data_IF_021470905233
#
_entry.id   IF_021470905233
#
_cell.length_a   1.000
_cell.length_b   1.000
_cell.length_c   1.000
_cell.angle_alpha   90.00
_cell.angle_beta   90.00
_cell.angle_gamma   90.00
#
_symmetry.space_group_name_H-M   'P 1'
#
loop_
_entity.id
_entity.type
_entity.pdbx_description
1 polymer ?
#
# COMPACT_ATOMS: atom_id res chain seq x y z
N UNK A 1 27.82 9.50 34.05
CA UNK A 1 27.29 8.96 32.51
C UNK A 1 27.91 10.03 31.22
N UNK A 2 28.89 9.67 31.19
CA UNK A 2 29.12 11.02 30.08
C UNK A 2 30.22 10.57 29.25
N UNK A 3 30.87 9.05 29.03
CA UNK A 3 31.17 8.74 28.22
C UNK A 3 30.40 8.72 26.53
N UNK A 4 29.56 8.57 26.51
CA UNK A 4 28.99 8.90 24.99
C UNK A 4 28.31 10.12 23.95
N UNK A 5 28.92 11.15 24.88
CA UNK A 5 28.83 12.53 24.35
C UNK A 5 29.83 13.22 23.57
N UNK A 6 31.50 12.36 24.37
CA UNK A 6 32.67 12.48 23.64
C UNK A 6 32.81 11.80 22.12
N UNK A 7 32.55 10.57 22.13
CA UNK A 7 32.64 10.18 21.24
C UNK A 7 31.64 10.22 19.42
N UNK A 8 30.47 11.17 19.87
CA UNK A 8 29.56 11.60 18.76
C UNK A 8 30.39 12.94 18.53
N UNK A 9 31.07 13.54 18.96
CA UNK A 9 31.44 14.93 18.41
C UNK A 9 33.16 15.07 17.87
N UNK A 10 33.72 13.79 17.83
CA UNK A 10 34.68 13.25 17.05
C UNK A 10 34.39 13.03 15.55
N UNK A 11 33.62 12.19 15.82
CA UNK A 11 33.15 11.97 14.17
C UNK A 11 32.16 12.87 13.33
N UNK A 12 31.86 13.89 13.91
CA UNK A 12 31.56 14.90 13.20
C UNK A 12 32.68 15.52 12.36
N UNK A 13 33.82 16.16 13.67
CA UNK A 13 34.52 17.05 12.89
C UNK A 13 35.50 16.60 11.67
N UNK A 14 35.28 15.13 11.26
CA UNK A 14 36.26 13.95 10.24
C UNK A 14 35.25 14.17 9.08
N UNK A 15 33.68 14.31 9.11
CA UNK A 15 32.95 14.19 8.12
C UNK A 15 33.44 15.13 6.86
N UNK A 16 34.17 14.70 5.69
CA UNK A 16 34.03 15.31 4.68
C UNK A 16 33.19 16.04 4.40
N UNK A 17 32.60 17.39 3.70
CA UNK A 17 31.51 18.18 3.19
C UNK A 17 31.63 17.44 1.78
N UNK A 18 29.89 16.68 1.70
CA UNK A 18 29.67 16.41 0.60
C UNK A 18 29.05 17.19 -0.41
N UNK A 19 30.11 17.74 -1.35
CA UNK A 19 29.99 18.67 -2.10
C UNK A 19 29.18 18.36 -2.94
N UNK A 20 27.67 18.64 -3.38
CA UNK A 20 26.59 18.46 -4.09
C UNK A 20 27.39 18.83 -5.33
N UNK A 21 27.79 17.56 -6.35
CA UNK A 21 28.66 17.86 -7.58
C UNK A 21 27.01 18.08 -8.01
N UNK A 22 26.55 18.91 -8.84
CA UNK A 22 25.05 19.21 -9.75
C UNK A 22 25.67 18.53 -10.82
N UNK A 23 25.66 17.66 -11.54
CA UNK A 23 25.82 17.34 -12.54
C UNK A 23 25.12 17.95 -13.51
N UNK A 24 25.30 18.76 -14.43
CA UNK A 24 24.75 19.51 -15.25
C UNK A 24 23.96 18.01 -16.12
N UNK A 25 23.49 18.60 -16.37
CA UNK A 25 21.81 17.06 -17.53
C UNK A 25 22.89 17.46 -18.72
N UNK A 26 23.45 16.62 -19.31
CA UNK A 26 24.23 16.83 -20.72
C UNK A 26 23.07 16.39 -21.54
N UNK A 27 22.86 16.81 -22.53
CA UNK A 27 21.96 16.64 -23.32
C UNK A 27 20.55 15.90 -23.18
N UNK A 28 19.92 16.59 -22.92
CA UNK A 28 18.18 16.00 -22.88
C UNK A 28 18.12 15.63 -24.29
N UNK A 29 17.74 14.30 -24.69
CA UNK A 29 17.80 13.96 -26.24
C UNK A 29 15.94 14.18 -26.88
N UNK A 30 15.87 14.57 -27.67
CA UNK A 30 14.64 14.90 -27.77
C UNK A 30 13.54 13.75 -27.92
N UNK A 31 12.22 13.85 -27.19
CA UNK A 31 11.58 12.36 -27.32
C UNK A 31 11.20 12.16 -28.66
N UNK A 32 11.43 10.59 -28.88
CA UNK A 32 11.06 9.89 -30.28
C UNK A 32 10.08 9.43 -29.90
N UNK A 33 8.83 8.85 -31.26
CA UNK A 33 8.07 8.05 -31.06
C UNK A 33 9.01 6.89 -31.07
N UNK A 34 10.21 6.30 -30.82
CA UNK A 34 10.89 5.34 -30.51
C UNK A 34 10.63 5.25 -28.78
N UNK A 35 10.71 6.40 -27.93
CA UNK A 35 10.52 5.98 -26.67
C UNK A 35 9.21 6.12 -26.14
N UNK A 36 8.33 5.95 -26.97
CA UNK A 36 6.90 5.48 -26.47
C UNK A 36 7.12 4.05 -26.11
N UNK A 37 6.05 3.50 -25.22
CA UNK A 37 6.15 2.58 -24.49
C UNK A 37 5.25 1.36 -25.44
N UNK A 38 5.78 0.81 -25.70
CA UNK A 38 5.20 -0.18 -26.67
C UNK A 38 4.73 -1.10 -25.95
N UNK A 39 3.44 -1.61 -26.48
CA UNK A 39 2.64 -2.41 -25.20
C UNK A 39 2.83 -3.89 -25.40
N UNK A 40 3.29 -3.81 -23.96
CA UNK A 40 4.10 -5.42 -23.82
C UNK A 40 3.38 -6.14 -23.16
N UNK A 41 2.91 -7.61 -23.86
CA UNK A 41 2.32 -8.66 -23.55
C UNK A 41 0.64 -8.65 -24.11
N UNK A 42 -0.05 -9.70 -23.14
CA UNK A 42 -1.78 -9.63 -23.88
C UNK A 42 -2.37 -9.10 -22.49
N UNK A 43 -3.11 -8.23 -22.58
CA UNK A 43 -3.55 -7.29 -21.87
C UNK A 43 -4.90 -7.71 -21.58
N UNK A 44 -5.20 -9.00 -22.56
CA UNK A 44 -6.15 -9.84 -21.59
C UNK A 44 -5.70 -11.23 -20.31
N UNK A 45 -4.30 -10.84 -20.85
CA UNK A 45 -3.59 -12.11 -19.24
C UNK A 45 -3.45 -11.21 -18.30
N UNK A 46 -3.17 -10.19 -18.18
CA UNK A 46 -3.12 -9.01 -17.32
C UNK A 46 -4.45 -8.84 -16.74
N UNK A 47 -5.49 -8.69 -17.48
CA UNK A 47 -6.55 -8.62 -16.75
C UNK A 47 -7.23 -9.37 -15.99
N UNK A 48 -7.32 -11.14 -16.61
CA UNK A 48 -7.69 -12.22 -16.06
C UNK A 48 -6.68 -12.31 -14.53
N UNK A 49 -5.69 -11.70 -14.73
CA UNK A 49 -4.96 -11.97 -13.34
C UNK A 49 -5.31 -11.49 -12.80
N UNK A 50 -5.40 -9.82 -12.60
CA UNK A 50 -6.83 -8.64 -12.11
C UNK A 50 -7.56 -9.49 -11.42
N UNK A 51 -8.53 -9.78 -12.46
CA UNK A 51 -9.77 -10.09 -11.74
C UNK A 51 -9.83 -11.26 -10.62
N UNK A 52 -9.01 -12.16 -10.92
CA UNK A 52 -9.11 -13.07 -10.21
C UNK A 52 -8.56 -12.44 -8.50
N UNK A 53 -7.62 -11.95 -8.29
CA UNK A 53 -6.95 -11.38 -7.40
C UNK A 53 -8.44 -10.68 -6.58
N UNK A 54 -8.99 -9.78 -7.23
CA UNK A 54 -9.88 -8.99 -6.71
C UNK A 54 -11.63 -10.17 -6.36
N UNK A 55 -11.44 -10.91 -6.89
CA UNK A 55 -12.63 -12.09 -6.58
C UNK A 55 -12.58 -12.77 -5.66
N UNK A 56 -11.37 -12.94 -5.31
CA UNK A 56 -9.97 -13.12 -3.99
C UNK A 56 -10.81 -12.36 -2.90
N UNK A 57 -10.44 -11.15 -2.68
CA UNK A 57 -10.49 -10.26 -1.97
C UNK A 57 -12.07 -9.74 -1.65
N UNK A 58 -13.35 -9.95 -2.80
CA UNK A 58 -14.31 -9.86 -2.79
C UNK A 58 -15.06 -10.94 -1.49
N UNK A 59 -14.49 -12.11 -1.90
CA UNK A 59 -14.81 -13.35 -1.33
C UNK A 59 -14.57 -13.66 0.21
N UNK A 60 -13.02 -13.00 0.17
CA UNK A 60 -12.34 -13.02 1.94
C UNK A 60 -13.14 -11.80 2.44
N UNK A 61 -13.58 -10.44 2.16
CA UNK A 61 -14.60 -9.53 2.68
C UNK A 61 -15.80 -10.17 2.78
N UNK A 62 -16.70 -10.90 2.15
CA UNK A 62 -17.92 -11.25 2.54
C UNK A 62 -17.62 -12.16 3.46
N UNK A 63 -16.62 -13.54 3.50
CA UNK A 63 -17.04 -13.96 4.90
C UNK A 63 -16.57 -13.69 6.15
N UNK A 64 -15.47 -12.49 5.89
CA UNK A 64 -15.34 -11.47 7.22
C UNK A 64 -16.51 -10.78 7.52
N UNK A 65 -17.46 -10.25 6.75
CA UNK A 65 -18.32 -9.49 6.81
C UNK A 65 -19.38 -10.19 7.57
N UNK A 66 -19.50 -11.07 6.60
CA UNK A 66 -20.70 -12.63 7.36
C UNK A 66 -20.69 -12.76 8.70
N UNK A 67 -19.20 -13.18 8.53
CA UNK A 67 -19.06 -13.84 10.38
C UNK A 67 -19.29 -12.42 11.20
N UNK A 68 -18.73 -11.21 11.05
CA UNK A 68 -18.83 -10.46 12.13
C UNK A 68 -20.11 -10.38 12.20
N UNK A 69 -21.16 -9.94 11.23
CA UNK A 69 -22.53 -9.71 11.66
C UNK A 69 -23.39 -11.14 12.23
N UNK A 70 -23.04 -11.88 12.28
CA UNK A 70 -23.49 -13.07 13.03
C UNK A 70 -23.23 -13.05 14.64
N UNK A 71 -22.35 -12.71 14.53
CA UNK A 71 -20.98 -12.54 15.81
C UNK A 71 -21.49 -11.43 16.14
N UNK A 72 -21.84 -10.53 16.14
CA UNK A 72 -22.49 -9.49 16.59
C UNK A 72 -24.41 -9.45 16.67
N UNK A 73 -24.73 -10.35 16.21
CA UNK A 73 -26.40 -10.80 16.70
C UNK A 73 -26.50 -11.63 17.97
N UNK A 74 -25.49 -12.26 17.79
CA UNK A 74 -24.86 -13.44 18.54
C UNK A 74 -24.74 -12.93 20.44
N UNK A 75 -23.36 -11.95 20.44
CA UNK A 75 -22.57 -11.58 21.03
C UNK A 75 -24.00 -10.29 22.11
N UNK A 76 -25.06 -9.99 21.46
CA UNK A 76 -25.73 -8.60 22.55
C UNK A 76 -25.61 -8.09 22.12
N UNK A 77 -24.71 -7.18 21.66
CA UNK A 77 -24.02 -5.93 21.77
C UNK A 77 -24.47 -4.86 21.05
N UNK A 78 -25.34 -5.35 19.56
CA UNK A 78 -25.93 -4.71 18.36
C UNK A 78 -27.18 -4.91 19.05
N UNK A 79 -27.81 -3.88 18.89
CA UNK A 79 -29.69 -4.05 18.79
C UNK A 79 -30.08 -3.67 17.57
N UNK A 80 -30.05 -4.50 16.69
CA UNK A 80 -30.58 -4.30 15.47
C UNK A 80 -32.17 -3.75 15.31
N UNK A 81 -32.63 -3.83 16.15
CA UNK A 81 -34.12 -2.86 16.24
C UNK A 81 -34.97 -3.74 15.28
N UNK A 82 -34.92 -5.02 14.90
CA UNK A 82 -36.23 -5.24 14.01
C UNK A 82 -37.59 -5.58 14.48
N UNK A 83 -37.98 -4.46 14.19
CA UNK A 83 -39.43 -4.00 14.62
C UNK A 83 -40.16 -4.98 15.80
N UNK A 84 -41.71 -4.90 16.71
CA UNK A 84 -42.07 -5.77 17.54
C UNK A 84 -42.35 -6.76 16.27
N UNK A 85 -41.70 -8.06 17.52
CA UNK A 85 -42.01 -9.32 16.76
C UNK A 85 -44.18 -9.49 17.04
N UNK A 86 -44.29 -9.62 15.59
CA UNK A 86 -45.97 -9.77 15.72
C UNK A 86 -46.02 -10.98 15.61
N UNK A 87 -46.55 -12.01 16.36
CA UNK A 87 -46.86 -13.59 16.56
C UNK A 87 -45.91 -14.30 17.16
N UNK A 88 -46.45 -14.85 17.68
CA UNK A 88 -45.56 -15.97 18.93
C UNK A 88 -44.90 -16.92 17.94
#
# INVERSE_FOLDING_TARGET
MFARTALTARNIAKAKPLGRSVSYVESVKPPTMADLPVPQGSWKEAHSQKQRKNNLQLLGGILIASGTLVYAKESGLVVFGFGPKVGK
#
